data_IF_518015332946
#
_entry.id   IF_518015332946
#
_cell.length_a   1.000
_cell.length_b   1.000
_cell.length_c   1.000
_cell.angle_alpha   90.00
_cell.angle_beta   90.00
_cell.angle_gamma   90.00
#
_symmetry.space_group_name_H-M   'P 1'
#
loop_
_entity.id
_entity.type
_entity.pdbx_description
1 polymer ?
#
# COMPACT_ATOMS: atom_id res chain seq x y z
N UNK A 1 -15.63 -6.05 14.55
CA UNK A 1 -15.94 -4.07 14.46
C UNK A 1 -14.17 -3.56 13.36
N UNK A 2 -13.42 -4.64 12.94
CA UNK A 2 -12.36 -4.14 11.73
C UNK A 2 -12.06 -3.20 10.80
N UNK A 3 -13.51 -2.63 10.69
CA UNK A 3 -13.40 -1.63 9.34
C UNK A 3 -14.18 -0.55 9.59
N UNK A 4 -14.28 0.05 10.84
CA UNK A 4 -14.46 1.45 11.16
C UNK A 4 -13.46 2.13 12.45
N UNK A 5 -13.73 3.14 13.05
CA UNK A 5 -12.74 3.66 13.69
C UNK A 5 -12.35 4.84 13.26
N UNK A 6 -11.69 6.02 14.07
CA UNK A 6 -10.64 7.04 13.36
C UNK A 6 -9.21 6.59 12.66
N UNK A 7 -9.10 6.95 11.58
CA UNK A 7 -7.96 6.52 10.67
C UNK A 7 -6.78 6.98 11.71
N UNK A 8 -5.81 6.14 11.49
CA UNK A 8 -4.27 6.59 12.40
C UNK A 8 -3.88 7.89 11.68
N UNK A 9 -2.50 8.59 12.10
CA UNK A 9 -1.84 10.06 11.76
C UNK A 9 -1.45 8.99 10.50
N UNK A 10 -0.65 7.87 10.42
CA UNK A 10 0.09 7.27 9.40
C UNK A 10 -1.34 7.01 8.03
N UNK A 11 -1.74 6.70 8.59
CA UNK A 11 -3.41 6.21 7.56
C UNK A 11 -3.61 7.66 6.79
N UNK A 12 -3.97 8.85 7.88
CA UNK A 12 -4.44 10.15 7.13
C UNK A 12 -3.30 10.57 5.62
N UNK A 13 -1.97 10.39 6.47
CA UNK A 13 -0.64 10.78 5.53
C UNK A 13 -0.21 9.99 4.21
N UNK A 14 -0.76 8.37 4.53
CA UNK A 14 -0.64 7.57 3.33
C UNK A 14 -1.78 7.89 2.46
N UNK A 15 -3.01 8.38 2.97
CA UNK A 15 -4.29 8.47 2.06
C UNK A 15 -3.89 9.96 1.21
N UNK A 16 -3.70 10.60 1.62
CA UNK A 16 -3.21 11.96 1.02
C UNK A 16 -2.06 11.88 0.09
N UNK A 17 -1.19 10.93 0.54
CA UNK A 17 -0.25 11.19 -0.53
C UNK A 17 -0.42 10.45 -1.63
N UNK A 18 -1.16 9.23 -1.30
CA UNK A 18 -1.88 8.39 -2.80
C UNK A 18 -2.81 8.62 -3.67
N UNK A 19 -3.63 10.02 -3.28
CA UNK A 19 -4.47 10.58 -3.29
C UNK A 19 -3.82 11.64 -4.43
N UNK A 20 -2.88 12.62 -3.65
CA UNK A 20 -2.18 13.27 -4.94
C UNK A 20 -1.24 12.86 -5.84
N UNK A 21 -1.16 11.87 -5.85
CA UNK A 21 -0.07 10.86 -6.84
C UNK A 21 -0.81 10.32 -7.72
N UNK A 22 -1.96 10.02 -7.50
CA UNK A 22 -3.45 9.75 -8.68
C UNK A 22 -3.55 10.57 -9.26
N UNK A 23 -4.21 11.97 -8.68
CA UNK A 23 -4.18 12.92 -9.55
C UNK A 23 -3.13 13.57 -10.17
N UNK A 24 -1.79 13.68 -10.25
CA UNK A 24 -0.52 13.71 -10.67
C UNK A 24 -0.46 13.11 -12.09
N UNK A 25 -0.87 11.56 -12.03
CA UNK A 25 -0.60 10.90 -12.80
C UNK A 25 -2.07 11.20 -14.23
N UNK A 26 -3.39 11.23 -13.71
CA UNK A 26 -4.06 11.67 -14.43
C UNK A 26 -4.01 13.16 -15.07
N UNK A 27 -3.46 14.05 -14.65
CA UNK A 27 -2.95 15.42 -14.81
C UNK A 27 -1.81 14.84 -15.84
N UNK A 28 -1.11 14.30 -16.00
CA UNK A 28 -0.27 13.51 -17.69
C UNK A 28 -0.57 12.63 -18.33
N UNK A 29 -2.20 12.53 -18.22
CA UNK A 29 -2.86 11.56 -19.41
C UNK A 29 -2.42 9.83 -18.73
N UNK A 30 -2.03 9.49 -17.61
CA UNK A 30 -1.77 8.69 -17.28
C UNK A 30 -2.67 7.64 -16.48
N UNK A 31 -3.13 6.38 -16.30
CA UNK A 31 -4.32 6.37 -16.82
C UNK A 31 -4.00 4.39 -16.46
N UNK A 32 -4.88 3.21 -15.98
CA UNK A 32 -4.58 2.08 -15.62
C UNK A 32 -3.27 1.36 -14.89
N UNK A 33 -3.07 2.41 -14.19
CA UNK A 33 -2.15 2.19 -12.54
C UNK A 33 -2.73 2.18 -11.41
N UNK A 34 -2.24 1.28 -10.57
CA UNK A 34 -2.09 1.56 -9.61
C UNK A 34 -1.69 2.12 -8.78
N UNK A 35 -1.80 3.24 -7.92
CA UNK A 35 -0.98 3.74 -7.08
C UNK A 35 -0.96 3.23 -5.36
N UNK A 36 0.75 2.94 -5.20
CA UNK A 36 1.08 2.55 -3.92
C UNK A 36 2.26 2.80 -2.95
N UNK A 37 2.40 2.07 -2.17
CA UNK A 37 3.81 2.88 -1.75
C UNK A 37 4.89 1.11 -1.84
N UNK A 38 6.05 1.38 -2.10
CA UNK A 38 6.80 0.38 -2.34
C UNK A 38 8.25 0.77 -1.57
N UNK A 39 8.81 -0.16 -0.72
CA UNK A 39 9.88 0.70 0.36
C UNK A 39 9.94 2.52 0.37
N UNK A 40 8.70 2.42 1.32
CA UNK A 40 8.43 3.67 1.88
C UNK A 40 8.51 5.08 0.89
N UNK A 41 8.61 4.74 -0.52
CA UNK A 41 7.95 5.21 -1.56
C UNK A 41 7.21 5.44 -2.46
N UNK A 42 6.36 6.68 -2.90
CA UNK A 42 5.11 6.08 -3.39
C UNK A 42 5.41 6.00 -5.51
N UNK A 43 4.59 4.92 -5.57
CA UNK A 43 4.76 4.32 -6.77
C UNK A 43 3.72 3.55 -7.91
N UNK A 44 3.58 4.61 -9.42
CA UNK A 44 2.86 4.01 -9.69
C UNK A 44 3.09 2.34 -10.21
N UNK A 45 2.42 1.55 -10.21
CA UNK A 45 2.59 0.37 -10.94
C UNK A 45 1.70 0.02 -11.83
N UNK A 46 1.39 -0.52 -13.49
CA UNK A 46 0.68 -0.92 -14.47
C UNK A 46 -0.39 -1.59 -13.43
N UNK A 47 -1.56 -2.12 -13.99
CA UNK A 47 -2.76 -2.32 -13.47
C UNK A 47 -3.01 -3.93 -13.51
N UNK A 48 -2.17 -4.32 -14.83
CA UNK A 48 -1.80 -5.65 -15.14
C UNK A 48 -0.41 -6.31 -14.54
N UNK A 49 0.04 -5.73 -13.72
CA UNK A 49 1.30 -6.15 -13.14
C UNK A 49 0.78 -6.56 -11.68
N UNK A 50 -0.57 -6.13 -11.27
CA UNK A 50 -0.79 -6.13 -10.47
C UNK A 50 -1.79 -7.00 -9.18
N UNK A 51 -2.72 -6.98 -10.29
CA UNK A 51 -4.43 -7.63 -10.40
C UNK A 51 -3.68 -9.51 -10.71
N UNK A 52 -4.69 -10.12 -9.48
CA UNK A 52 -4.38 -11.55 -9.74
C UNK A 52 -2.95 -11.88 -9.00
N UNK A 53 -1.80 -11.04 -8.38
CA UNK A 53 -0.97 -11.34 -7.57
C UNK A 53 -0.96 -11.43 -6.22
N UNK A 54 -1.43 -12.35 -5.91
CA UNK A 54 -1.30 -12.47 -4.26
C UNK A 54 0.22 -11.90 -3.76
N UNK A 55 -0.44 -10.80 -2.21
CA UNK A 55 0.76 -10.82 -1.75
C UNK A 55 1.22 -12.10 -0.66
N UNK A 56 2.24 -11.92 -0.88
CA UNK A 56 3.45 -13.44 0.46
C UNK A 56 3.37 -12.56 1.31
N UNK A 57 3.38 -13.41 2.01
CA UNK A 57 3.77 -12.88 4.00
C UNK A 57 5.27 -13.07 3.89
N UNK A 58 6.19 -12.23 4.41
CA UNK A 58 7.46 -11.80 5.24
C UNK A 58 7.06 -13.18 6.43
N UNK A 59 7.70 -14.20 5.94
CA UNK A 59 7.71 -15.47 7.10
C UNK A 59 8.87 -14.90 8.14
N UNK A 60 10.07 -14.31 8.05
CA UNK A 60 11.15 -13.95 9.23
C UNK A 60 9.81 -12.67 10.22
N UNK A 61 9.43 -12.16 9.57
CA UNK A 61 8.64 -11.43 10.62
C UNK A 61 7.78 -12.14 11.85
N UNK A 62 7.08 -13.28 10.76
CA UNK A 62 6.37 -14.57 11.65
C UNK A 62 7.18 -15.69 12.58
N UNK A 63 8.30 -16.21 12.19
CA UNK A 63 9.29 -16.40 13.16
C UNK A 63 9.42 -16.23 14.24
N UNK A 64 9.76 -14.46 14.12
CA UNK A 64 9.80 -13.65 15.41
C UNK A 64 9.28 -13.58 16.14
N UNK A 65 7.72 -13.37 15.94
CA UNK A 65 6.56 -13.15 16.44
C UNK A 65 6.29 -14.39 17.39
N UNK A 66 6.18 -15.94 17.01
CA UNK A 66 6.79 -17.38 17.09
C UNK A 66 7.69 -16.87 18.37
N UNK A 67 9.24 -16.76 18.18
CA UNK A 67 9.87 -16.95 19.16
C UNK A 67 9.70 -16.08 20.39
N UNK A 68 9.14 -14.48 20.22
CA UNK A 68 9.12 -13.77 21.34
C UNK A 68 7.94 -14.02 22.38
N UNK A 69 6.69 -15.14 21.67
CA UNK A 69 5.23 -15.86 22.44
C UNK A 69 6.02 -16.99 23.68
N UNK A 70 7.61 -17.29 23.40
CA UNK A 70 7.76 -18.57 24.37
C UNK A 70 8.58 -17.18 25.96
#
# INVERSE_FOLDING_TARGET
>A
VQRGGAPTAFDRVLASRLGAAAADQLLTDQSGVLVGMQRSEITATPLGEVVGRPKSLDLEIFRLAQSLAR
#
